data_IF_674762180467
#
_entry.id   IF_674762180467
#
_cell.length_a   1.000
_cell.length_b   1.000
_cell.length_c   1.000
_cell.angle_alpha   90.00
_cell.angle_beta   90.00
_cell.angle_gamma   90.00
#
_symmetry.space_group_name_H-M   'P 1'
#
loop_
_entity.id
_entity.type
_entity.pdbx_description
1 polymer ?
#
# COMPACT_ATOMS: atom_id res chain seq x y z
N UNK A 1 -10.29 -11.65 -19.65
CA UNK A 1 -9.83 -10.52 -18.65
C UNK A 1 -9.61 -11.20 -17.16
N UNK A 2 -8.83 -10.47 -16.01
CA UNK A 2 -8.87 -11.22 -14.90
C UNK A 2 -10.00 -11.14 -14.05
N UNK A 3 -10.40 -12.00 -13.29
CA UNK A 3 -11.51 -11.42 -12.26
C UNK A 3 -11.53 -10.26 -11.64
N UNK A 4 -10.38 -9.93 -11.17
CA UNK A 4 -10.31 -8.68 -10.52
C UNK A 4 -10.94 -7.53 -10.83
N UNK A 5 -10.89 -7.41 -12.75
CA UNK A 5 -11.17 -6.58 -13.41
C UNK A 5 -12.98 -6.37 -13.32
N UNK A 6 -13.63 -7.48 -12.73
CA UNK A 6 -14.89 -7.06 -12.81
C UNK A 6 -15.52 -6.04 -11.74
N UNK A 7 -14.06 -5.55 -10.93
CA UNK A 7 -15.27 -4.67 -10.53
C UNK A 7 -15.36 -3.31 -10.81
N UNK A 8 -15.04 -2.86 -12.20
CA UNK A 8 -15.11 -1.81 -12.88
C UNK A 8 -16.38 -2.22 -13.34
N UNK A 9 -16.91 -0.70 -12.93
CA UNK A 9 -18.25 -0.83 -13.15
C UNK A 9 -18.25 0.23 -14.83
N UNK A 10 -17.24 1.09 -14.77
CA UNK A 10 -16.90 1.88 -16.35
C UNK A 10 -15.27 2.38 -16.50
N UNK A 11 -15.16 2.64 -17.42
CA UNK A 11 -13.42 2.84 -17.80
C UNK A 11 -13.62 4.10 -19.06
N UNK A 12 -13.56 5.29 -18.46
CA UNK A 12 -13.03 6.69 -18.91
C UNK A 12 -11.87 6.81 -19.53
N UNK A 13 -11.55 7.21 -20.57
CA UNK A 13 -10.44 7.97 -21.51
C UNK A 13 -10.38 9.15 -21.43
N UNK A 14 -9.09 9.71 -20.23
CA UNK A 14 -9.07 11.05 -20.70
C UNK A 14 -7.85 11.71 -21.32
N UNK A 15 -8.40 13.14 -21.84
CA UNK A 15 -7.68 13.67 -22.89
C UNK A 15 -6.91 14.71 -22.28
N UNK A 16 -6.03 14.89 -22.67
CA UNK A 16 -5.41 16.21 -21.69
C UNK A 16 -6.16 17.84 -22.42
N UNK A 17 -6.82 17.71 -23.68
CA UNK A 17 -7.30 18.88 -24.36
C UNK A 17 -8.83 18.49 -23.83
N UNK A 18 -9.51 19.50 -23.72
CA UNK A 18 -10.85 19.80 -23.07
C UNK A 18 -11.60 18.93 -24.69
N UNK A 19 -12.74 18.91 -24.32
CA UNK A 19 -13.64 18.11 -25.75
C UNK A 19 -14.15 19.54 -26.71
N UNK A 20 -13.60 19.33 -27.75
CA UNK A 20 -14.48 20.40 -28.67
C UNK A 20 -15.92 20.89 -28.43
N UNK A 21 -16.28 21.70 -28.49
CA UNK A 21 -17.74 22.46 -28.63
C UNK A 21 -18.79 21.64 -29.47
N UNK A 22 -19.93 21.51 -28.61
CA UNK A 22 -20.71 20.38 -29.39
C UNK A 22 -21.28 21.04 -30.69
N UNK A 23 -21.62 20.30 -31.19
CA UNK A 23 -22.32 20.69 -32.77
C UNK A 23 -24.14 21.26 -32.35
N UNK A 24 -24.22 21.97 -32.97
CA UNK A 24 -25.63 22.70 -33.03
C UNK A 24 -26.53 21.70 -33.40
N UNK A 25 -27.15 21.51 -33.09
CA UNK A 25 -28.59 20.67 -32.72
C UNK A 25 -28.55 19.98 -34.09
N UNK A 26 -28.78 18.34 -34.45
CA UNK A 26 -29.89 17.48 -34.95
C UNK A 26 -29.87 16.42 -34.26
N UNK A 27 -31.72 16.34 -34.05
CA UNK A 27 -32.14 15.61 -32.72
C UNK A 27 -32.10 14.05 -32.84
N UNK A 28 -32.76 12.49 -31.89
CA UNK A 28 -33.05 11.38 -31.83
C UNK A 28 -31.94 10.34 -31.81
N UNK A 29 -31.33 10.77 -33.00
CA UNK A 29 -30.11 9.31 -33.22
C UNK A 29 -29.18 9.72 -32.52
N UNK A 30 -28.40 10.68 -31.65
CA UNK A 30 -27.57 11.19 -31.14
C UNK A 30 -27.11 9.81 -29.67
N UNK A 31 -28.14 9.36 -28.87
CA UNK A 31 -28.05 8.67 -27.93
C UNK A 31 -27.53 7.13 -28.11
N UNK A 32 -28.28 6.38 -29.17
CA UNK A 32 -27.72 5.04 -29.17
C UNK A 32 -26.23 5.61 -29.98
N UNK A 33 -25.77 6.09 -31.07
CA UNK A 33 -24.53 6.77 -31.28
C UNK A 33 -23.60 6.93 -30.28
N UNK A 34 -23.99 7.82 -29.29
CA UNK A 34 -23.06 7.89 -28.16
C UNK A 34 -22.68 6.75 -27.43
N UNK A 35 -24.19 5.68 -27.11
CA UNK A 35 -23.68 4.66 -26.35
C UNK A 35 -22.84 3.78 -26.86
N UNK A 36 -23.04 3.41 -28.59
CA UNK A 36 -22.01 2.38 -29.13
C UNK A 36 -20.85 3.20 -29.54
N UNK A 37 -20.76 4.38 -29.15
CA UNK A 37 -18.90 5.02 -29.30
C UNK A 37 -18.75 4.94 -27.72
N UNK A 38 -19.74 5.35 -26.73
CA UNK A 38 -18.36 4.57 -25.16
C UNK A 38 -18.33 3.56 -24.89
N UNK A 39 -18.63 2.53 -25.64
CA UNK A 39 -18.99 1.35 -25.58
C UNK A 39 -17.77 0.62 -26.42
N UNK A 40 -17.78 1.24 -27.62
CA UNK A 40 -15.80 1.16 -28.04
C UNK A 40 -14.65 1.30 -27.40
N UNK A 41 -15.28 2.77 -27.00
CA UNK A 41 -13.79 3.47 -26.13
C UNK A 41 -13.79 2.68 -24.95
N UNK A 42 -14.87 2.09 -24.02
CA UNK A 42 -14.45 0.74 -23.14
C UNK A 42 -13.98 -0.39 -23.61
N UNK A 43 -14.36 -0.71 -24.73
CA UNK A 43 -13.35 -2.07 -25.36
C UNK A 43 -12.19 -1.70 -25.91
N UNK A 44 -11.72 -0.91 -26.27
CA UNK A 44 -10.80 -0.05 -26.54
C UNK A 44 -9.59 -0.21 -25.48
N UNK A 45 -9.80 0.20 -24.28
CA UNK A 45 -9.34 0.84 -22.92
C UNK A 45 -9.73 -0.69 -22.51
N UNK A 46 -10.26 -1.64 -22.13
CA UNK A 46 -10.07 -2.92 -21.57
C UNK A 46 -8.98 -3.39 -22.25
N UNK A 47 -9.18 -3.54 -23.62
CA UNK A 47 -8.10 -4.12 -24.20
C UNK A 47 -6.28 -3.53 -24.40
N UNK A 48 -6.44 -2.04 -24.17
CA UNK A 48 -4.76 -1.83 -24.08
C UNK A 48 -4.64 -2.15 -22.58
N UNK A 49 -5.61 -2.29 -21.30
CA UNK A 49 -5.46 -3.09 -20.12
C UNK A 49 -4.67 -4.63 -19.89
N UNK A 50 -5.79 -4.82 -20.77
CA UNK A 50 -5.33 -6.50 -21.10
C UNK A 50 -3.34 -6.93 -21.96
N UNK A 51 -3.34 -6.08 -22.97
CA UNK A 51 -2.12 -5.97 -23.44
C UNK A 51 -1.36 -5.11 -22.21
N UNK A 52 -1.22 -4.42 -21.10
CA UNK A 52 -0.33 -3.84 -19.80
C UNK A 52 -0.42 -4.92 -19.21
N UNK A 53 -1.03 -6.07 -18.98
CA UNK A 53 -1.09 -7.33 -18.21
C UNK A 53 -0.20 -8.23 -18.71
N UNK A 54 0.08 -8.22 -20.05
CA UNK A 54 0.65 -9.85 -20.58
C UNK A 54 1.96 -8.92 -20.86
N UNK A 55 1.76 -7.63 -21.63
CA UNK A 55 3.11 -7.37 -22.00
C UNK A 55 3.73 -6.45 -21.15
N UNK A 56 5.04 -6.55 -20.33
CA UNK A 56 5.98 -5.49 -19.77
C UNK A 56 7.18 -5.19 -20.64
N UNK A 57 7.38 -3.74 -20.46
CA UNK A 57 8.64 -3.15 -21.14
C UNK A 57 9.35 -2.82 -19.99
N UNK A 58 8.88 -3.09 -18.76
CA UNK A 58 9.83 -2.82 -17.66
C UNK A 58 10.19 -3.72 -16.52
N UNK A 59 11.10 -3.74 -16.03
CA UNK A 59 11.10 -4.74 -14.80
C UNK A 59 9.73 -4.75 -13.69
N UNK A 60 9.64 -6.06 -12.95
CA UNK A 60 9.30 -5.96 -11.60
C UNK A 60 10.08 -5.16 -10.58
N UNK A 61 9.42 -4.69 -9.84
CA UNK A 61 10.45 -3.96 -8.70
C UNK A 61 9.06 -4.31 -7.49
N UNK A 62 10.03 -3.64 -6.38
CA UNK A 62 9.46 -3.88 -4.88
C UNK A 62 8.01 -2.28 -5.05
N UNK A 63 6.63 -2.95 -4.95
CA UNK A 63 5.19 -2.03 -5.07
C UNK A 63 5.25 -1.53 -3.52
N UNK A 64 5.76 -2.06 -2.45
CA UNK A 64 5.40 -1.37 -1.21
C UNK A 64 5.95 0.10 -1.75
N UNK A 65 4.63 0.95 -0.92
CA UNK A 65 5.28 2.43 -0.48
C UNK A 65 5.20 2.69 0.85
N UNK A 66 4.21 2.00 1.53
CA UNK A 66 4.75 2.51 3.36
C UNK A 66 3.77 1.49 4.05
N UNK A 67 4.19 1.60 5.47
CA UNK A 67 3.13 0.21 6.34
C UNK A 67 1.93 1.18 6.56
N UNK A 68 0.65 0.51 7.18
CA UNK A 68 -0.41 0.70 6.80
C UNK A 68 -0.58 0.27 8.37
N UNK A 69 -0.86 -0.76 8.69
CA UNK A 69 -1.28 -1.29 10.27
C UNK A 69 -0.70 -2.95 10.47
N UNK A 70 -0.35 -3.14 11.40
CA UNK A 70 -0.02 -4.45 12.07
C UNK A 70 -1.01 -4.87 12.85
N UNK A 71 -1.85 -6.22 12.89
CA UNK A 71 -2.37 -6.66 13.58
C UNK A 71 -2.28 -6.46 14.95
N UNK A 72 -0.73 -6.05 15.69
CA UNK A 72 -0.47 -6.45 17.06
C UNK A 72 1.47 -5.94 17.16
N UNK A 73 1.68 -5.59 17.44
CA UNK A 73 2.95 -4.58 17.90
C UNK A 73 3.55 -5.27 19.24
N UNK A 74 4.54 -6.03 19.96
CA UNK A 74 5.09 -6.44 21.44
C UNK A 74 5.46 -5.32 21.58
N UNK A 75 6.87 -4.29 20.91
CA UNK A 75 7.78 -3.56 21.75
C UNK A 75 8.11 -2.20 20.33
N UNK A 76 7.96 -1.25 21.31
CA UNK A 76 8.52 0.50 20.37
C UNK A 76 9.28 -0.14 19.58
N UNK A 77 10.16 -0.72 19.95
CA UNK A 77 11.73 -1.13 18.86
C UNK A 77 11.38 -1.88 18.04
N UNK A 78 10.36 -2.82 17.96
CA UNK A 78 9.72 -3.71 16.68
C UNK A 78 8.93 -3.84 15.98
N UNK A 79 9.03 -2.52 15.42
CA UNK A 79 7.80 -1.64 14.80
C UNK A 79 7.36 -2.20 13.31
N UNK A 80 6.66 -2.27 12.51
CA UNK A 80 6.25 -3.03 11.21
C UNK A 80 7.41 -2.15 10.36
N UNK A 81 7.49 -0.88 10.19
CA UNK A 81 8.58 0.10 9.70
C UNK A 81 9.84 -0.89 9.27
N UNK A 82 10.47 -0.97 10.37
CA UNK A 82 11.64 -2.52 10.12
C UNK A 82 11.93 -3.58 9.16
N UNK A 83 9.98 -3.85 8.66
CA UNK A 83 10.03 -4.27 7.64
C UNK A 83 10.01 -4.59 6.19
N UNK A 84 10.84 -2.94 6.28
CA UNK A 84 10.75 -2.14 4.94
C UNK A 84 12.32 -2.39 4.77
N UNK A 85 12.90 -2.54 5.65
CA UNK A 85 14.81 -2.23 5.73
C UNK A 85 15.14 -3.76 5.59
N UNK A 86 15.74 -4.18 4.11
CA UNK A 86 16.00 -5.57 3.63
C UNK A 86 17.51 -6.09 4.86
N UNK A 87 17.64 -5.47 5.68
CA UNK A 87 19.08 -5.79 6.81
C UNK A 87 18.42 -6.17 7.87
N UNK A 88 18.79 -7.42 8.63
CA UNK A 88 17.93 -7.69 9.95
C UNK A 88 18.91 -7.27 10.57
N UNK A 89 20.13 -6.38 10.69
CA UNK A 89 20.68 -5.35 11.50
C UNK A 89 21.24 -4.30 10.97
N UNK A 90 20.73 -2.88 11.65
CA UNK A 90 21.10 -1.69 11.10
C UNK A 90 21.93 -1.16 12.73
N UNK A 91 22.90 -0.58 11.94
CA UNK A 91 23.93 -0.02 13.20
C UNK A 91 24.09 -1.54 14.42
N UNK A 92 24.11 -2.33 13.85
CA UNK A 92 24.56 -2.80 15.45
C UNK A 92 22.82 -3.56 15.65
N UNK A 93 22.10 -2.96 15.71
CA UNK A 93 20.50 -3.05 16.54
C UNK A 93 20.07 -3.99 15.67
N UNK A 94 19.16 -4.75 16.31
CA UNK A 94 18.06 -5.87 15.60
C UNK A 94 16.84 -4.76 14.30
N UNK A 95 17.02 -5.67 13.31
CA UNK A 95 15.74 -4.51 12.44
C UNK A 95 14.90 -5.37 12.24
N UNK A 96 13.57 -5.56 13.24
CA UNK A 96 12.43 -6.59 12.90
C UNK A 96 11.09 -6.17 13.02
N UNK A 97 9.85 -6.23 12.67
CA UNK A 97 8.91 -6.48 13.60
C UNK A 97 8.61 -7.71 14.35
N UNK A 98 7.52 -7.60 15.78
CA UNK A 98 7.22 -8.64 16.20
C UNK A 98 6.04 -8.54 16.55
N UNK A 99 5.51 -9.71 16.64
CA UNK A 99 3.26 -9.38 17.27
C UNK A 99 3.70 -10.06 19.03
N UNK A 100 2.84 -9.20 19.08
CA UNK A 100 2.77 -9.87 20.67
C UNK A 100 2.17 -11.42 20.81
N UNK A 101 2.27 -11.41 22.20
CA UNK A 101 2.88 -12.79 22.90
C UNK A 101 1.24 -13.57 22.82
N UNK A 102 0.84 -15.23 22.77
CA UNK A 102 0.12 -15.82 22.64
C UNK A 102 -0.11 -16.78 23.06
N UNK A 103 -1.00 -17.36 23.93
CA UNK A 103 -0.95 -18.98 24.22
C UNK A 103 -1.46 -20.33 23.03
N UNK A 104 -1.97 -19.49 22.12
CA UNK A 104 -2.76 -20.40 21.16
C UNK A 104 -1.89 -20.12 20.00
N UNK A 105 -1.22 -21.27 19.50
CA UNK A 105 -0.10 -21.21 18.48
C UNK A 105 -1.49 -20.71 17.08
N UNK A 106 -2.84 -20.98 16.85
CA UNK A 106 -3.19 -20.71 15.55
C UNK A 106 -3.91 -19.25 15.47
N UNK A 107 -3.48 -18.27 16.60
CA UNK A 107 -4.12 -17.23 16.63
C UNK A 107 -3.31 -16.75 15.26
N UNK A 108 -3.64 -15.81 14.00
CA UNK A 108 -3.15 -15.65 12.87
C UNK A 108 -2.67 -13.53 13.30
N UNK A 109 -1.83 -13.27 13.09
CA UNK A 109 -0.86 -12.13 12.92
C UNK A 109 -1.46 -11.80 10.81
N UNK A 110 -1.40 -9.98 11.04
CA UNK A 110 -1.10 -9.71 9.55
C UNK A 110 -0.25 -8.41 9.99
N UNK A 111 0.38 -8.13 8.53
CA UNK A 111 0.39 -6.60 8.26
C UNK A 111 0.23 -6.89 6.85
N UNK A 112 -0.42 -5.23 6.86
CA UNK A 112 -0.73 -4.88 5.53
C UNK A 112 -0.09 -3.23 5.44
N UNK A 113 0.13 -3.26 3.52
CA UNK A 113 0.71 -2.44 3.21
C UNK A 113 0.62 -1.17 2.01
N UNK A 114 0.87 -0.42 2.29
CA UNK A 114 0.08 0.62 1.04
C UNK A 114 1.07 -0.07 -0.27
N UNK A 115 0.69 0.27 -1.91
CA UNK A 115 1.37 -0.19 -3.15
C UNK A 115 1.81 1.26 -3.49
N UNK A 116 2.66 1.43 -3.77
CA UNK A 116 2.75 2.37 -4.84
C UNK A 116 2.19 2.53 -5.98
N UNK A 117 1.03 2.75 -5.85
CA UNK A 117 0.24 2.69 -7.12
C UNK A 117 -1.45 2.50 -6.71
N UNK A 118 -2.64 2.78 -6.77
CA UNK A 118 -3.61 2.11 -6.78
C UNK A 118 -4.02 0.92 -8.11
N UNK A 119 -3.00 0.74 -8.78
CA UNK A 119 -3.42 -0.13 -9.79
C UNK A 119 -1.97 -1.03 -10.41
N UNK A 120 -1.52 -1.67 -9.58
CA UNK A 120 -0.09 -2.73 -9.98
C UNK A 120 -0.85 -4.13 -10.88
N UNK A 121 0.39 -4.81 -11.17
CA UNK A 121 0.17 -6.23 -11.78
C UNK A 121 1.18 -6.95 -10.78
N UNK A 122 1.22 -7.87 -9.59
CA UNK A 122 1.78 -8.21 -8.62
C UNK A 122 2.10 -10.00 -9.65
N UNK A 123 3.27 -10.76 -8.92
CA UNK A 123 3.73 -11.51 -9.11
C UNK A 123 4.01 -12.21 -8.54
N UNK A 124 4.88 -11.87 -7.18
CA UNK A 124 5.13 -12.38 -5.96
C UNK A 124 5.40 -11.59 -4.75
N UNK A 125 5.47 -12.35 -3.76
CA UNK A 125 5.34 -11.63 -2.54
C UNK A 125 7.08 -12.59 -1.92
N UNK A 126 7.77 -11.61 -1.26
CA UNK A 126 8.89 -12.22 -0.96
C UNK A 126 8.76 -12.23 0.47
N UNK A 127 9.31 -12.63 2.06
CA UNK A 127 8.84 -12.35 3.46
C UNK A 127 10.22 -13.33 4.02
N UNK A 128 10.93 -12.40 5.01
CA UNK A 128 11.84 -13.23 5.68
C UNK A 128 11.47 -13.07 7.15
N UNK A 129 11.72 -14.22 7.80
CA UNK A 129 11.39 -14.73 8.88
C UNK A 129 12.99 -14.08 9.92
N UNK A 130 12.24 -13.37 11.38
CA UNK A 130 13.32 -13.16 12.08
C UNK A 130 14.40 -14.25 12.75
N UNK A 131 15.57 -14.47 12.86
CA UNK A 131 16.40 -14.97 13.97
C UNK A 131 16.32 -13.86 14.73
N UNK A 132 16.39 -14.42 15.96
CA UNK A 132 16.47 -13.74 17.33
C UNK A 132 18.33 -13.81 17.73
N UNK A 133 18.83 -13.31 16.84
CA UNK A 133 20.78 -13.84 17.28
C UNK A 133 20.98 -13.31 18.36
N UNK A 134 20.27 -12.41 19.53
CA UNK A 134 20.16 -12.10 20.63
C UNK A 134 19.67 -13.48 22.31
N UNK A 135 18.89 -14.22 21.85
CA UNK A 135 18.37 -15.30 22.55
C UNK A 135 19.16 -16.66 22.09
N UNK A 136 19.16 -17.48 23.55
CA UNK A 136 20.14 -18.53 23.54
C UNK A 136 19.54 -19.66 22.60
N UNK A 137 20.33 -20.04 21.71
CA UNK A 137 19.42 -21.18 21.10
C UNK A 137 19.32 -20.28 19.53
N UNK A 138 19.48 -19.40 18.88
CA UNK A 138 18.98 -18.08 17.93
C UNK A 138 17.81 -19.17 16.96
N UNK A 139 16.95 -18.44 18.26
CA UNK A 139 15.14 -19.25 17.73
C UNK A 139 15.21 -18.17 16.39
N UNK A 140 14.09 -19.01 15.42
CA UNK A 140 13.55 -18.00 14.60
C UNK A 140 11.75 -18.30 14.93
N UNK A 141 11.30 -17.01 15.21
CA UNK A 141 9.66 -16.62 15.19
C UNK A 141 9.01 -16.09 13.48
N UNK A 142 9.18 -17.78 12.92
CA UNK A 142 8.70 -17.87 11.41
C UNK A 142 6.62 -17.71 11.66
N UNK A 143 6.30 -17.88 10.99
CA UNK A 143 5.01 -18.28 10.65
C UNK A 143 5.18 -19.69 10.39
N UNK A 144 4.27 -20.84 10.68
CA UNK A 144 3.63 -21.99 9.59
C UNK A 144 3.41 -21.85 7.64
N UNK A 145 2.65 -20.87 8.01
CA UNK A 145 1.79 -20.16 6.39
C UNK A 145 1.98 -19.11 6.28
N UNK A 146 1.69 -18.60 5.11
CA UNK A 146 1.76 -17.15 4.70
C UNK A 146 0.15 -17.35 3.41
N UNK A 147 -0.68 -15.96 4.06
CA UNK A 147 -2.11 -16.02 2.99
C UNK A 147 -1.61 -14.24 2.54
N UNK A 148 -1.99 -14.17 1.16
CA UNK A 148 -1.82 -12.74 0.62
C UNK A 148 -2.77 -11.86 0.45
N UNK A 149 -3.77 -11.03 0.97
CA UNK A 149 -5.07 -10.60 0.46
C UNK A 149 -4.70 -9.17 -0.73
N UNK A 150 -5.36 -8.89 -1.66
CA UNK A 150 -5.19 -8.00 -2.21
C UNK A 150 -6.52 -6.70 -2.36
N UNK A 151 -6.62 -5.73 -2.61
CA UNK A 151 -7.80 -5.41 -2.25
C UNK A 151 -7.18 -3.68 -2.24
N UNK A 152 -8.16 -3.03 -1.88
CA UNK A 152 -8.60 -1.39 -1.05
C UNK A 152 -9.08 -0.89 0.10
N UNK A 153 -8.44 0.11 0.61
CA UNK A 153 -9.09 0.47 1.65
C UNK A 153 -10.60 1.12 1.49
N UNK A 154 -11.35 1.37 2.71
CA UNK A 154 -12.68 2.18 2.50
C UNK A 154 -12.44 3.76 2.93
N UNK A 155 -11.27 4.02 3.85
CA UNK A 155 -11.21 5.05 4.39
C UNK A 155 -10.19 6.09 3.36
N UNK A 156 -10.52 7.44 3.71
CA UNK A 156 -9.69 8.49 2.61
C UNK A 156 -8.32 8.08 2.44
N UNK A 157 -8.25 8.49 1.55
CA UNK A 157 -6.22 8.46 1.59
C UNK A 157 -5.82 9.91 2.64
N UNK A 158 -4.96 9.43 3.52
CA UNK A 158 -4.53 10.36 4.03
C UNK A 158 -5.14 10.08 5.37
N UNK A 159 -6.46 9.73 5.20
CA UNK A 159 -6.65 9.27 6.71
C UNK A 159 -6.14 7.73 7.53
N UNK A 160 -5.68 6.90 6.55
CA UNK A 160 -4.93 6.32 7.24
C UNK A 160 -3.31 6.52 8.40
N UNK A 161 -3.52 6.13 9.14
CA UNK A 161 -2.83 6.50 10.49
C UNK A 161 -1.69 6.69 10.00
N UNK A 162 -0.87 7.74 9.35
CA UNK A 162 0.10 8.59 9.05
C UNK A 162 0.12 9.14 10.74
N UNK A 163 1.12 8.19 11.45
CA UNK A 163 1.51 8.67 12.91
C UNK A 163 0.47 9.54 13.56
N UNK A 164 -0.21 9.08 14.15
CA UNK A 164 -1.40 9.84 15.06
C UNK A 164 -0.32 9.62 16.73
N UNK A 165 -0.15 10.55 17.23
CA UNK A 165 1.11 10.96 18.15
C UNK A 165 1.38 9.87 18.89
N UNK A 166 1.82 9.54 19.55
CA UNK A 166 2.75 8.27 20.98
C UNK A 166 1.63 8.97 22.06
N UNK A 167 0.66 8.23 21.88
CA UNK A 167 -0.40 7.94 23.47
C UNK A 167 -1.53 7.35 23.02
N UNK A 168 -1.41 5.99 23.90
CA UNK A 168 -2.55 5.11 23.53
C UNK A 168 -3.44 4.41 23.01
N UNK A 169 -3.40 3.26 22.37
CA UNK A 169 -3.98 2.42 21.43
C UNK A 169 -3.53 2.86 20.21
N UNK A 170 -2.72 1.80 20.02
CA UNK A 170 -1.92 1.46 17.94
C UNK A 170 -3.35 1.27 17.99
N UNK A 171 -3.50 2.28 16.58
CA UNK A 171 -4.96 2.31 16.00
C UNK A 171 -5.01 1.04 14.73
N UNK A 172 -5.26 -0.08 14.86
CA UNK A 172 -5.39 -0.89 14.18
C UNK A 172 -6.50 -0.71 13.06
N UNK A 173 -6.32 -0.73 11.84
CA UNK A 173 -7.43 -0.17 11.15
C UNK A 173 -8.48 -2.06 11.05
N UNK A 174 -9.18 -1.57 11.64
CA UNK A 174 -9.91 -2.90 11.52
C UNK A 174 -10.29 -4.07 9.92
N UNK A 175 -10.18 -5.25 10.14
CA UNK A 175 -10.51 -5.38 8.37
C UNK A 175 -11.41 -5.07 7.71
N UNK A 176 -12.61 -5.05 8.70
CA UNK A 176 -14.01 -4.64 8.29
C UNK A 176 -13.66 -3.18 7.29
N UNK A 177 -12.72 -1.83 7.15
CA UNK A 177 -12.06 -1.28 6.69
C UNK A 177 -11.86 -2.00 5.55
N UNK A 178 -11.37 -3.04 4.56
CA UNK A 178 -10.88 -3.39 3.39
C UNK A 178 -11.49 -3.81 2.76
N UNK A 179 -11.76 -3.47 1.43
CA UNK A 179 -12.43 -5.23 0.74
C UNK A 179 -11.24 -5.71 -0.08
N UNK A 180 -11.25 -6.48 0.01
CA UNK A 180 -10.29 -7.84 -0.48
C UNK A 180 -11.08 -8.33 -1.77
N UNK A 181 -9.93 -8.25 -3.24
CA UNK A 181 -10.86 -8.66 -4.02
C UNK A 181 -10.37 -9.60 -4.72
N UNK A 182 -9.06 -10.15 -4.25
CA UNK A 182 -8.36 -11.09 -4.27
C UNK A 182 -7.80 -12.18 -2.85
N UNK A 183 -7.91 -13.40 -2.71
CA UNK A 183 -7.01 -14.26 -1.56
C UNK A 183 -6.32 -15.41 -2.29
N UNK A 184 -4.80 -15.10 -1.62
CA UNK A 184 -4.33 -16.38 -2.63
C UNK A 184 -4.39 -17.68 -1.63
N UNK A 185 -3.80 -18.65 -2.36
CA UNK A 185 -3.35 -20.00 -1.34
C UNK A 185 -2.71 -20.06 0.02
N UNK A 186 -2.86 -20.43 0.58
CA UNK A 186 -1.69 -20.28 1.48
C UNK A 186 -0.39 -21.10 1.23
N UNK A 187 0.50 -20.39 1.20
CA UNK A 187 2.19 -21.11 1.11
C UNK A 187 2.83 -21.18 2.17
N UNK A 188 3.47 -22.70 2.52
CA UNK A 188 4.49 -23.14 3.52
C UNK A 188 5.78 -22.28 3.85
N UNK A 189 6.38 -21.55 5.04
CA UNK A 189 7.34 -21.04 5.22
C UNK A 189 8.49 -21.63 5.90
N UNK A 190 9.25 -21.47 5.53
CA UNK A 190 10.97 -22.79 6.35
C UNK A 190 11.13 -21.09 7.44
N UNK A 191 11.55 -22.21 8.14
CA UNK A 191 11.96 -22.03 9.75
C UNK A 191 13.61 -21.45 9.17
N UNK A 192 13.57 -20.33 8.43
CA UNK A 192 15.02 -20.27 7.86
C UNK A 192 15.16 -18.35 7.71
N UNK A 193 15.99 -17.73 8.35
CA UNK A 193 16.29 -15.92 7.87
C UNK A 193 16.73 -16.06 6.91
N UNK A 194 15.94 -16.18 5.83
CA UNK A 194 16.59 -15.97 4.43
C UNK A 194 14.78 -15.26 3.70
N UNK A 195 15.49 -14.00 3.09
CA UNK A 195 14.19 -13.79 2.26
C UNK A 195 13.75 -15.04 1.57
N UNK A 196 12.61 -15.20 1.48
CA UNK A 196 11.40 -16.50 0.69
C UNK A 196 10.54 -15.95 0.03
N UNK A 197 10.82 -16.83 -1.44
CA UNK A 197 9.80 -16.23 -2.80
C UNK A 197 8.52 -16.90 -2.82
N UNK A 198 7.48 -16.29 -2.78
CA UNK A 198 5.96 -16.72 -2.94
C UNK A 198 5.48 -16.32 -4.25
N UNK A 199 5.93 -17.00 -4.79
CA UNK A 199 5.08 -16.99 -6.31
C UNK A 199 3.57 -17.07 -6.19
N UNK A 200 2.45 -15.86 -6.86
CA UNK A 200 1.30 -16.45 -7.42
C UNK A 200 1.11 -17.33 -8.23
N UNK A 201 0.29 -17.86 -8.04
CA UNK A 201 -0.34 -19.07 -9.58
C UNK A 201 -0.62 -18.03 -10.57
N UNK A 202 -0.79 -17.22 -10.76
CA UNK A 202 -0.66 -15.88 -11.56
C UNK A 202 -0.44 -14.61 -11.23
N UNK A 203 -0.14 -13.93 -12.59
CA UNK A 203 0.04 -12.42 -11.94
C UNK A 203 -1.10 -11.72 -11.36
N UNK A 204 -1.80 -10.93 -10.59
CA UNK A 204 -2.87 -10.65 -9.75
C UNK A 204 -2.84 -8.76 -10.46
N UNK A 205 -4.01 -8.98 -10.49
CA UNK A 205 -4.41 -7.12 -11.04
C UNK A 205 -5.13 -6.74 -9.70
N UNK A 206 -4.22 -6.29 -8.95
CA UNK A 206 -4.44 -5.36 -7.53
C UNK A 206 -4.53 -3.98 -7.72
N UNK A 207 -6.44 -4.02 -7.49
CA UNK A 207 -7.01 -2.72 -7.73
C UNK A 207 -7.41 -2.10 -6.14
N UNK A 208 -6.91 -0.78 -5.80
CA UNK A 208 -6.84 0.33 -4.66
C UNK A 208 -5.56 -0.08 -3.92
N UNK A 209 -4.34 -0.65 -4.38
CA UNK A 209 -3.25 -1.10 -3.79
C UNK A 209 -2.76 -0.96 -2.63
N UNK A 210 -3.84 -1.57 -1.93
CA UNK A 210 -3.31 -2.45 -0.60
C UNK A 210 -3.51 -4.05 -1.02
N UNK A 211 -2.42 -4.51 0.00
CA UNK A 211 -2.00 -5.43 0.44
C UNK A 211 -1.95 -5.96 1.96
N UNK A 212 -2.40 -7.47 2.10
CA UNK A 212 -2.15 -7.94 3.65
C UNK A 212 -1.29 -9.26 3.27
N UNK A 213 -0.69 -9.39 4.64
CA UNK A 213 0.13 -10.73 4.31
C UNK A 213 -0.49 -10.96 5.67
N UNK A 214 -0.72 -12.31 5.56
CA UNK A 214 -1.68 -12.81 7.01
C UNK A 214 -0.66 -14.10 7.07
N UNK A 215 -0.50 -13.84 8.26
CA UNK A 215 1.08 -15.29 9.29
C UNK A 215 -0.02 -15.66 10.01
N UNK A 216 0.00 -17.52 9.41
CA UNK A 216 -0.45 -18.16 9.95
C UNK A 216 0.40 -19.38 10.81
N UNK A 217 -0.49 -19.77 11.59
CA UNK A 217 0.28 -20.22 12.88
C UNK A 217 1.67 -20.37 13.13
N UNK A 218 1.88 -19.98 14.80
CA UNK A 218 2.94 -19.89 15.02
C UNK A 218 4.27 -21.23 15.52
N UNK A 219 5.18 -20.91 15.75
CA UNK A 219 5.79 -21.83 15.85
C UNK A 219 6.82 -22.17 17.03
N UNK A 220 7.87 -20.85 17.04
CA UNK A 220 8.45 -20.63 18.56
C UNK A 220 7.83 -20.02 19.62
N UNK A 221 8.11 -20.33 20.56
CA UNK A 221 7.68 -19.84 22.39
C UNK A 221 8.98 -19.12 22.30
N UNK A 222 9.05 -17.97 23.09
CA UNK A 222 9.99 -17.33 23.78
C UNK A 222 10.15 -17.57 25.29
N UNK A 223 11.37 -18.03 25.80
CA UNK A 223 11.68 -18.37 26.80
C UNK A 223 11.09 -17.23 28.44
N UNK A 224 11.13 -16.27 28.21
CA UNK A 224 10.66 -15.47 29.47
C UNK A 224 9.61 -15.54 29.67
N UNK A 225 8.55 -15.98 28.79
CA UNK A 225 7.35 -15.93 29.17
C UNK A 225 6.01 -17.04 28.42
N UNK A 226 6.86 -18.04 27.79
CA UNK A 226 6.46 -19.10 27.01
C UNK A 226 5.27 -19.10 26.11
N UNK A 227 5.31 -18.19 26.07
CA UNK A 227 4.41 -17.36 24.60
C UNK A 227 4.73 -17.95 23.24
N UNK A 228 3.73 -17.81 22.20
CA UNK A 228 4.45 -17.39 20.94
C UNK A 228 4.37 -16.51 20.22
N UNK A 229 5.40 -16.40 19.20
CA UNK A 229 5.37 -15.14 18.54
C UNK A 229 5.92 -14.82 17.01
N UNK A 230 5.38 -14.28 16.30
CA UNK A 230 5.80 -13.99 14.92
C UNK A 230 6.65 -12.45 15.09
N UNK A 231 7.94 -13.10 13.76
CA UNK A 231 8.81 -11.62 13.74
C UNK A 231 9.08 -11.93 12.53
N UNK A 232 8.81 -10.87 11.92
CA UNK A 232 9.42 -10.66 10.38
C UNK A 232 10.39 -9.41 10.34
N UNK A 233 11.82 -10.00 9.48
CA UNK A 233 12.74 -8.96 9.34
C UNK A 233 12.24 -7.75 8.02
N UNK A 234 12.08 -8.98 7.22
CA UNK A 234 11.81 -7.87 5.68
C UNK A 234 10.57 -8.44 4.89
N UNK A 235 9.93 -7.79 3.94
CA UNK A 235 8.72 -7.89 3.50
C UNK A 235 8.80 -6.80 2.17
N UNK A 236 8.62 -7.88 0.96
CA UNK A 236 8.37 -7.29 -0.46
C UNK A 236 7.77 -7.91 -1.45
N UNK A 237 7.20 -6.64 -2.13
CA UNK A 237 5.74 -7.12 -3.13
C UNK A 237 6.54 -6.88 -4.38
N UNK A 238 6.82 -7.92 -5.14
CA UNK A 238 7.21 -7.84 -6.20
C UNK A 238 6.03 -7.70 -7.41
N UNK A 239 6.38 -6.71 -8.00
CA UNK A 239 5.41 -6.50 -9.45
C UNK A 239 5.89 -5.26 -10.18
N UNK A 240 4.39 -4.45 -10.41
CA UNK A 240 4.74 -2.89 -11.44
C UNK A 240 3.36 -2.38 -11.66
N UNK A 241 3.57 -1.28 -11.21
CA UNK A 241 2.68 -0.34 -11.33
C UNK A 241 2.29 0.05 -12.99
N UNK A 242 0.59 0.31 -13.21
CA UNK A 242 0.27 0.44 -14.41
C UNK A 242 -0.10 2.30 -14.26
N UNK A 243 0.85 2.80 -13.57
CA UNK A 243 0.63 3.99 -13.29
C UNK A 243 1.63 4.99 -14.24
N UNK A 244 1.43 5.79 -15.08
CA UNK A 244 0.42 6.59 -14.18
C UNK A 244 -0.63 6.12 -15.64
N UNK A 245 -0.36 5.51 -17.03
CA UNK A 245 -1.43 5.30 -18.12
C UNK A 245 -2.46 4.61 -17.45
N UNK A 246 -2.85 4.01 -16.33
CA UNK A 246 -4.18 3.63 -15.73
C UNK A 246 -4.17 3.92 -14.34
N UNK A 247 -5.35 4.42 -13.84
CA UNK A 247 -5.31 5.05 -12.84
C UNK A 247 -6.80 4.41 -12.51
N UNK A 248 -6.91 4.59 -11.17
CA UNK A 248 -8.15 3.88 -10.49
C UNK A 248 -9.07 5.21 -9.67
N UNK A 249 -10.35 5.31 -9.26
CA UNK A 249 -11.12 5.99 -8.88
C UNK A 249 -11.73 5.08 -8.02
N UNK A 250 -11.78 4.65 -6.90
CA UNK A 250 -12.75 4.13 -5.75
C UNK A 250 -13.83 5.20 -5.19
N UNK A 251 -14.92 5.18 -5.23
CA UNK A 251 -15.83 5.76 -4.70
C UNK A 251 -16.18 5.60 -2.97
N UNK A 252 -16.81 6.70 -2.10
CA UNK A 252 -16.58 6.35 -0.78
C UNK A 252 -17.79 5.47 -0.73
N UNK A 253 -17.30 3.82 -0.51
CA UNK A 253 -18.09 2.94 -0.49
C UNK A 253 -17.29 1.96 -0.55
N UNK A 254 -16.35 1.24 -1.93
CA UNK A 254 -15.81 0.66 -2.38
C UNK A 254 -16.30 -0.38 -3.09
N UNK A 255 -18.05 -0.07 -2.99
CA UNK A 255 -18.30 -0.96 -3.86
C UNK A 255 -18.05 -1.40 -5.52
N UNK A 256 -17.27 -0.38 -5.85
CA UNK A 256 -17.06 -0.24 -7.62
C UNK A 256 -16.03 0.46 -7.95
N UNK A 257 -15.09 0.79 -9.17
CA UNK A 257 -14.36 1.18 -9.45
C UNK A 257 -14.25 1.77 -10.99
N UNK A 258 -13.86 2.63 -10.98
CA UNK A 258 -14.02 3.03 -12.42
C UNK A 258 -12.45 3.27 -12.79
N UNK A 259 -12.00 2.85 -13.91
CA UNK A 259 -10.84 2.58 -14.97
C UNK A 259 -10.81 3.82 -15.24
N UNK A 260 -9.64 4.66 -15.81
CA UNK A 260 -9.17 6.02 -15.85
C UNK A 260 -8.29 5.93 -16.80
N UNK A 261 -7.90 6.05 -18.47
CA UNK A 261 -7.12 5.71 -19.25
C UNK A 261 -6.34 6.59 -19.71
N UNK A 262 -5.14 7.04 -19.86
CA UNK A 262 -4.26 8.28 -20.34
C UNK A 262 -3.20 7.90 -21.32
N UNK A 263 -4.25 7.70 -22.66
CA UNK A 263 -3.19 7.17 -24.03
C UNK A 263 -1.99 8.72 -23.70
N UNK A 264 -2.12 9.70 -23.53
CA UNK A 264 -1.15 10.78 -23.76
C UNK A 264 0.15 10.52 -23.02
N UNK A 265 0.02 9.64 -22.08
CA UNK A 265 1.17 9.33 -20.79
C UNK A 265 2.34 7.86 -21.29
N UNK A 266 1.51 6.98 -22.28
CA UNK A 266 2.40 6.03 -22.77
C UNK A 266 3.95 6.80 -23.40
N UNK A 267 4.08 7.55 -24.20
CA UNK A 267 5.00 8.79 -24.57
C UNK A 267 5.79 9.43 -23.60
N UNK A 268 5.27 9.87 -22.90
CA UNK A 268 5.74 11.37 -21.84
C UNK A 268 6.80 10.70 -20.70
N UNK A 269 8.17 11.08 -20.57
CA UNK A 269 9.24 10.52 -19.59
C UNK A 269 8.21 11.20 -17.97
N UNK A 270 9.27 11.06 -17.19
CA UNK A 270 8.97 11.01 -16.19
C UNK A 270 8.80 12.95 -15.79
N UNK A 271 9.62 13.37 -16.26
CA UNK A 271 10.29 15.06 -16.29
C UNK A 271 9.31 15.59 -17.46
N UNK A 272 8.55 15.46 -18.34
CA UNK A 272 7.75 15.73 -19.02
C UNK A 272 6.14 15.98 -18.18
N UNK A 273 5.68 15.26 -17.73
CA UNK A 273 4.56 15.54 -16.19
C UNK A 273 4.81 16.44 -15.49
N UNK A 274 6.25 17.60 -16.01
CA UNK A 274 6.31 18.49 -14.91
C UNK A 274 5.81 19.99 -15.67
N UNK A 275 5.64 19.47 -17.17
CA UNK A 275 5.31 20.91 -17.58
C UNK A 275 3.61 20.98 -17.73
N UNK A 276 3.73 21.97 -16.96
CA UNK A 276 2.13 22.03 -17.19
C UNK A 276 1.80 23.87 -18.50
N UNK A 277 0.86 22.87 -19.30
CA UNK A 277 0.68 23.79 -20.51
C UNK A 277 -0.94 24.50 -20.12
N UNK A 278 -1.19 25.35 -19.95
CA UNK A 278 -2.57 26.38 -20.02
C UNK A 278 -3.33 25.94 -20.89
N UNK A 279 -3.37 25.29 -21.65
CA UNK A 279 -4.21 24.07 -22.76
C UNK A 279 -4.74 23.29 -21.81
N UNK A 280 -4.31 22.51 -20.93
CA UNK A 280 -4.49 21.13 -19.95
C UNK A 280 -6.26 21.22 -19.41
N UNK A 281 -6.66 20.73 -19.58
CA UNK A 281 -8.14 20.08 -18.72
C UNK A 281 -7.80 20.35 -17.25
N UNK A 282 -9.19 20.91 -17.17
CA UNK A 282 -8.79 20.69 -15.57
C UNK A 282 -8.97 19.57 -14.65
N UNK A 283 -9.44 18.48 -15.73
CA UNK A 283 -9.60 16.51 -15.08
C UNK A 283 -7.73 16.15 -15.23
N UNK A 284 -7.02 16.28 -16.30
CA UNK A 284 -6.19 16.39 -16.58
C UNK A 284 -5.23 17.23 -15.16
N UNK A 285 -5.19 18.29 -14.95
CA UNK A 285 -4.32 18.78 -14.10
C UNK A 285 -4.69 18.04 -12.55
N UNK A 286 -5.92 17.41 -11.72
CA UNK A 286 -6.06 17.03 -10.72
C UNK A 286 -5.69 16.41 -10.33
N UNK A 287 -5.97 15.12 -11.89
CA UNK A 287 -5.32 14.05 -11.83
C UNK A 287 -3.58 14.03 -12.09
N UNK A 288 -3.04 14.80 -12.27
CA UNK A 288 -1.50 14.77 -12.48
C UNK A 288 -0.90 15.15 -11.19
N UNK A 289 -1.74 15.87 -10.53
CA UNK A 289 -1.55 16.69 -9.50
C UNK A 289 -1.78 15.15 -8.48
N UNK A 290 -2.92 14.37 -8.26
CA UNK A 290 -2.71 13.68 -7.56
C UNK A 290 -1.15 12.09 -7.86
N UNK A 291 -0.91 11.98 -9.18
CA UNK A 291 -0.39 11.67 -9.46
C UNK A 291 1.22 11.46 -8.94
N UNK A 292 1.69 13.17 -8.80
CA UNK A 292 2.52 13.94 -8.37
C UNK A 292 2.78 13.60 -6.92
N UNK A 293 1.13 13.76 -6.13
CA UNK A 293 1.46 13.48 -4.39
C UNK A 293 1.40 11.94 -4.09
N UNK A 294 1.13 11.00 -5.15
CA UNK A 294 1.32 9.57 -4.63
C UNK A 294 2.57 9.87 -4.28
N UNK A 295 3.29 10.15 -5.45
CA UNK A 295 4.85 10.19 -5.89
C UNK A 295 5.65 10.48 -4.72
N UNK A 296 5.19 11.63 -4.38
CA UNK A 296 5.93 12.96 -3.36
C UNK A 296 5.81 12.24 -2.17
N UNK A 297 4.52 11.59 -1.66
CA UNK A 297 4.77 10.61 -0.39
C UNK A 297 5.54 9.90 -0.97
N UNK A 298 6.00 8.84 -1.84
CA UNK A 298 6.73 7.87 -1.92
C UNK A 298 8.85 8.14 -1.89
N UNK A 299 8.79 9.75 -2.30
CA UNK A 299 10.28 10.34 -2.10
C UNK A 299 10.23 10.73 -0.79
N UNK A 300 9.03 11.52 -0.03
CA UNK A 300 9.22 11.88 1.24
C UNK A 300 9.26 10.83 2.51
N UNK A 301 9.31 9.71 2.40
CA UNK A 301 9.45 8.81 3.07
C UNK A 301 10.37 8.15 2.64
N UNK A 302 11.09 7.72 1.57
CA UNK A 302 12.57 7.61 1.30
C UNK A 302 13.51 8.42 2.11
N UNK A 303 13.00 9.79 1.99
CA UNK A 303 14.23 10.71 2.57
C UNK A 303 14.19 11.22 4.04
N UNK A 304 12.90 10.91 4.60
CA UNK A 304 13.07 10.67 6.20
C UNK A 304 13.56 9.41 7.09
N UNK A 305 13.53 8.26 6.01
CA UNK A 305 14.40 7.24 6.19
C UNK A 305 16.25 7.78 6.03
N UNK A 306 16.32 8.33 4.95
CA UNK A 306 17.70 8.71 4.85
C UNK A 306 18.19 9.71 5.91
N UNK A 307 17.03 10.46 6.49
CA UNK A 307 17.78 11.58 7.58
C UNK A 307 17.99 11.63 8.80
N UNK A 308 17.12 10.14 9.36
CA UNK A 308 17.79 9.73 11.03
C UNK A 308 17.22 11.17 11.93
N UNK A 309 16.04 12.30 11.34
CA UNK A 309 15.78 13.45 12.40
C UNK A 309 14.40 12.70 13.30
N UNK A 310 14.78 12.52 14.73
CA UNK A 310 13.96 12.35 15.35
C UNK A 310 13.22 13.76 15.45
N UNK A 311 12.36 13.49 16.28
CA UNK A 311 11.21 15.19 16.65
C UNK A 311 12.45 15.45 17.41
N UNK A 312 12.43 17.13 17.50
CA UNK A 312 12.89 18.25 18.15
C UNK A 312 11.73 18.24 19.13
N UNK A 313 11.93 17.88 20.33
CA UNK A 313 10.50 18.38 21.38
C UNK A 313 10.50 19.52 21.40
N UNK A 314 8.97 20.19 20.86
CA UNK A 314 8.65 21.17 21.42
C UNK A 314 8.71 21.79 22.38
N UNK A 315 9.65 22.47 23.20
CA UNK A 315 9.57 23.22 24.24
C UNK A 315 8.08 23.69 24.78
N UNK A 316 7.54 23.05 25.48
CA UNK A 316 6.63 23.82 26.17
C UNK A 316 6.78 25.16 26.66
N UNK A 317 6.53 25.97 26.81
CA UNK A 317 6.60 27.92 27.58
C UNK A 317 5.96 26.84 28.66
N UNK A 318 6.79 26.70 30.10
CA UNK A 318 6.02 26.60 30.83
C UNK A 318 5.21 27.98 31.68
N UNK A 319 4.49 27.65 31.87
CA UNK A 319 3.09 28.46 32.48
C UNK A 319 3.62 28.91 33.79
N UNK A 320 3.92 30.23 33.88
CA UNK A 320 4.34 31.31 35.06
C UNK A 320 3.45 30.75 35.90
N UNK A 321 2.95 29.86 36.79
CA UNK A 321 2.11 30.10 37.89
C UNK A 321 2.64 30.87 38.83
N UNK A 322 1.51 32.29 39.14
CA UNK A 322 1.43 33.07 40.49
C UNK A 322 1.93 32.25 41.42
N UNK A 323 2.52 32.75 41.87
CA UNK A 323 3.11 32.78 43.27
C UNK A 323 2.10 33.45 44.48
N UNK A 324 1.15 32.86 45.35
CA UNK A 324 0.61 33.56 46.33
C UNK A 324 0.92 33.16 47.57
N UNK A 325 2.21 33.11 47.87
CA UNK A 325 2.24 33.29 49.65
C UNK A 325 2.96 34.46 50.18
N UNK A 326 2.05 34.70 51.23
CA UNK A 326 2.12 35.88 52.48
C UNK A 326 2.85 35.76 53.08
N UNK A 327 3.62 36.42 53.95
CA UNK A 327 4.73 36.08 55.03
C UNK A 327 4.95 36.07 56.44
N UNK A 328 3.45 35.96 56.75
CA UNK A 328 3.71 35.41 58.22
C UNK A 328 3.28 34.77 58.93
N UNK A 329 3.83 33.68 59.58
CA UNK A 329 4.04 33.51 61.03
C UNK A 329 5.00 31.89 61.31
#
# INVERSE_FOLDING_TARGET
MCPEAAIFTSAVEMSRFPPPPPPTAAESSGDAARATRSLESQFRIYSYLCGALVHSTRPDADCILHCVCASSTDNYQEIMENTLEPQDQIDHQPSYWSSRGQDDPDVPEALTYRLTSNICVISEIKLQPFKAFFQIGFPIYSPKMVRFRFGHCKLPRGTEPFFIDVDENEAVIADENFVWTYTSPEFPVLQENILQSFRLPRPILCIGGVVKIELLGRVQKQAEDDKYYISVCHAQVVGRSLSPVFMVDIPYAGSYAVLKYMPGLRNLCTEDVKLEDIRDSSAWHSLVARYRQMRHSAVMDLLRIEQGMQPVPLMEEEDAGVSDDDPFE
#
